data_IF_695411957609
#
_entry.id   IF_695411957609
#
_cell.length_a   1.000
_cell.length_b   1.000
_cell.length_c   1.000
_cell.angle_alpha   90.00
_cell.angle_beta   90.00
_cell.angle_gamma   90.00
#
_symmetry.space_group_name_H-M   'P 1'
#
loop_
_entity.id
_entity.type
_entity.pdbx_description
1 polymer ?
#
# COMPACT_ATOMS: atom_id res chain seq x y z
N UNK A 1 -15.51 -1.88 -5.33
CA UNK A 1 -14.81 -0.45 -5.01
C UNK A 1 -13.31 -1.18 -4.41
N UNK A 2 -13.39 -2.42 -4.03
CA UNK A 2 -11.94 -3.22 -3.78
C UNK A 2 -11.44 -4.02 -4.72
N UNK A 3 -12.33 -4.01 -5.95
CA UNK A 3 -11.37 -4.82 -7.32
C UNK A 3 -10.82 -3.86 -8.29
N UNK A 4 -11.14 -2.64 -8.41
CA UNK A 4 -9.96 -1.54 -8.65
C UNK A 4 -8.84 -1.52 -7.75
N UNK A 5 -8.86 -1.23 -6.69
CA UNK A 5 -7.43 -1.32 -5.70
C UNK A 5 -6.78 -2.55 -6.49
N UNK A 6 -7.30 -3.81 -6.33
CA UNK A 6 -6.47 -5.13 -6.71
C UNK A 6 -6.19 -5.22 -7.70
N UNK A 7 -7.14 -4.53 -9.08
CA UNK A 7 -6.29 -4.28 -10.39
C UNK A 7 -5.32 -3.02 -10.73
N UNK A 8 -5.51 -2.14 -10.35
CA UNK A 8 -4.13 -1.19 -9.67
C UNK A 8 -2.86 -2.11 -9.26
N UNK A 9 -3.38 -2.56 -7.76
CA UNK A 9 -1.52 -3.40 -7.82
C UNK A 9 -1.17 -4.36 -8.41
N UNK A 10 -2.03 -4.94 -8.77
CA UNK A 10 -1.62 -6.02 -10.27
C UNK A 10 -1.00 -5.67 -11.19
N UNK A 11 -1.60 -4.16 -11.67
CA UNK A 11 -1.02 -3.74 -12.42
C UNK A 11 0.35 -2.84 -12.39
N UNK A 12 0.79 -2.48 -11.24
CA UNK A 12 1.99 -2.11 -10.62
C UNK A 12 3.14 -3.58 -10.31
N UNK A 13 2.58 -4.72 -10.39
CA UNK A 13 3.54 -6.05 -10.40
C UNK A 13 3.37 -6.01 -8.67
N UNK A 14 2.53 -5.44 -8.14
CA UNK A 14 2.25 -5.96 -6.87
C UNK A 14 1.23 -7.19 -6.53
N UNK A 15 1.66 -7.71 -5.31
CA UNK A 15 0.72 -8.57 -4.80
C UNK A 15 -0.60 -8.11 -3.93
N UNK A 16 -1.24 -8.12 -4.80
CA UNK A 16 -2.80 -7.34 -3.81
C UNK A 16 -2.73 -7.54 -2.72
N UNK A 17 -2.70 -9.14 -2.15
CA UNK A 17 -3.00 -9.42 -0.98
C UNK A 17 -2.14 -9.06 -0.03
N UNK A 18 -0.92 -9.34 -0.24
CA UNK A 18 0.44 -8.65 0.68
C UNK A 18 0.14 -6.95 1.08
N UNK A 19 -0.31 -6.45 -0.22
CA UNK A 19 -0.29 -4.98 0.19
C UNK A 19 -1.33 -5.00 0.71
N UNK A 20 -2.46 -5.25 0.71
CA UNK A 20 -3.85 -5.18 1.35
C UNK A 20 -3.35 -5.51 3.20
N UNK A 21 -2.51 -6.60 3.05
CA UNK A 21 -2.46 -7.13 4.41
C UNK A 21 -1.20 -5.97 5.55
N UNK A 22 -0.37 -5.29 4.20
CA UNK A 22 0.68 -4.58 4.63
C UNK A 22 -0.44 -3.10 5.15
N UNK A 23 -1.07 -2.83 4.33
CA UNK A 23 -2.08 -1.40 4.70
C UNK A 23 -2.71 -1.68 6.01
N UNK A 24 -3.39 -2.92 6.02
CA UNK A 24 -4.41 -2.42 7.30
C UNK A 24 -3.65 -2.72 8.40
N UNK A 25 -2.60 -3.18 8.22
CA UNK A 25 -1.35 -3.83 9.18
C UNK A 25 -0.88 -2.56 10.07
N UNK A 26 -0.19 -1.55 9.39
CA UNK A 26 0.58 -0.32 9.43
C UNK A 26 -0.02 0.76 9.65
N UNK A 27 -0.99 1.01 8.77
CA UNK A 27 -1.81 2.46 8.81
C UNK A 27 -2.29 2.80 9.95
N UNK A 28 -3.60 1.80 11.02
CA UNK A 28 -3.72 2.13 11.83
C UNK A 28 -2.81 2.68 13.16
N UNK A 29 -1.39 2.38 12.92
CA UNK A 29 -0.30 2.86 13.69
C UNK A 29 0.16 4.30 13.08
N UNK A 30 -0.15 4.84 11.89
CA UNK A 30 0.76 6.02 11.46
C UNK A 30 -0.55 7.44 12.23
N UNK A 31 0.12 8.16 12.23
CA UNK A 31 -0.57 9.37 12.20
C UNK A 31 -0.98 10.15 11.15
N UNK A 32 -1.74 9.59 9.84
CA UNK A 32 -2.17 9.71 8.81
C UNK A 32 -2.92 11.24 8.92
N UNK A 33 -3.89 11.05 9.79
CA UNK A 33 -4.96 12.10 10.06
C UNK A 33 -4.18 13.83 10.41
N UNK A 34 -2.86 13.87 10.84
CA UNK A 34 -2.45 14.61 11.39
C UNK A 34 -1.27 15.33 10.23
N UNK A 35 -0.93 14.43 9.34
CA UNK A 35 0.07 14.18 8.71
C UNK A 35 -0.53 13.58 6.88
N UNK A 36 -1.03 13.94 6.48
CA UNK A 36 -1.74 13.42 4.90
C UNK A 36 -0.79 13.09 4.08
N UNK A 37 0.70 13.54 3.82
CA UNK A 37 1.83 12.89 3.23
C UNK A 37 2.64 11.57 3.75
N UNK A 38 2.11 11.28 4.83
CA UNK A 38 2.54 10.14 5.34
C UNK A 38 1.77 8.88 4.33
N UNK A 39 0.44 9.56 3.81
CA UNK A 39 -0.23 8.24 3.36
C UNK A 39 0.58 7.64 1.82
N UNK A 40 0.96 9.04 0.84
CA UNK A 40 1.67 8.98 0.14
C UNK A 40 2.63 7.48 -0.12
N UNK A 41 3.27 7.16 1.17
CA UNK A 41 4.26 6.08 1.41
C UNK A 41 3.72 4.69 0.95
N UNK A 42 2.15 4.83 1.67
CA UNK A 42 1.28 3.43 1.65
C UNK A 42 0.86 2.96 0.33
N UNK A 43 0.47 4.05 -0.75
CA UNK A 43 0.08 3.98 -1.99
C UNK A 43 0.83 2.96 -2.70
N UNK A 44 -0.17 2.19 -3.54
CA UNK A 44 0.54 1.26 -4.50
C UNK A 44 1.77 1.35 -5.35
N UNK A 45 2.30 2.53 -5.89
CA UNK A 45 2.89 3.53 -7.03
C UNK A 45 3.83 3.52 -5.44
N UNK A 46 4.07 3.51 -4.69
CA UNK A 46 4.87 4.38 -3.73
C UNK A 46 6.29 3.03 -3.57
N UNK A 47 7.49 3.70 -4.18
CA UNK A 47 8.46 2.62 -4.84
C UNK A 47 8.81 2.19 -3.44
N UNK A 48 8.87 2.85 -2.25
CA UNK A 48 9.07 2.60 -1.00
C UNK A 48 8.49 0.84 -0.36
N UNK A 49 7.13 1.14 -0.68
CA UNK A 49 6.30 0.25 -0.79
C UNK A 49 6.48 -0.82 -1.54
N UNK A 50 6.41 -1.06 -3.03
CA UNK A 50 7.10 -1.55 -3.86
C UNK A 50 8.02 -2.69 -3.29
N UNK A 51 9.25 -2.20 -3.25
CA UNK A 51 10.10 -2.75 -2.42
C UNK A 51 9.74 -3.58 -1.17
N UNK A 52 9.48 -3.31 0.34
CA UNK A 52 9.14 -3.74 1.21
C UNK A 52 8.30 -5.08 0.39
N UNK A 53 7.01 -4.65 0.05
CA UNK A 53 6.06 -5.56 -0.55
C UNK A 53 6.81 -7.10 -1.54
N UNK A 54 7.66 -6.58 -2.59
CA UNK A 54 8.67 -7.69 -3.49
C UNK A 54 9.28 -8.45 -3.07
N UNK A 55 9.71 -8.23 -1.71
CA UNK A 55 10.99 -8.92 -0.85
C UNK A 55 10.50 -10.07 -0.08
N UNK A 56 8.87 -10.25 0.05
CA UNK A 56 7.98 -11.49 0.63
C UNK A 56 7.77 -12.46 -0.66
#
# INVERSE_FOLDING_TARGET
MAYSIIQTTKANGLDAYAYLCYLFEQLPNQPFQTNPDLLNDYLPWSTKLQKIIKQC
#
